data_IF_679739497856
#
_entry.id   IF_679739497856
#
_cell.length_a   1.000
_cell.length_b   1.000
_cell.length_c   1.000
_cell.angle_alpha   90.00
_cell.angle_beta   90.00
_cell.angle_gamma   90.00
#
_symmetry.space_group_name_H-M   'P 1'
#
loop_
_entity.id
_entity.type
_entity.pdbx_description
1 polymer ?
#
# COMPACT_ATOMS: atom_id res chain seq x y z
N UNK A 1 -16.35 3.94 1.11
CA UNK A 1 -16.71 3.99 2.44
C UNK A 1 -17.46 2.78 3.04
N UNK A 2 -18.94 2.43 2.62
CA UNK A 2 -19.71 1.76 2.67
C UNK A 2 -19.26 -0.13 2.99
N UNK A 3 -18.50 -0.48 1.65
CA UNK A 3 -18.06 -1.72 2.05
C UNK A 3 -16.73 -1.97 2.94
N UNK A 4 -16.10 -1.03 3.18
CA UNK A 4 -15.45 -1.34 4.91
C UNK A 4 -15.85 -1.02 6.27
N UNK A 5 -16.83 0.12 6.13
CA UNK A 5 -18.05 -0.47 7.20
C UNK A 5 -18.69 -1.80 7.16
N UNK A 6 -19.13 -2.57 6.20
CA UNK A 6 -19.87 -3.56 6.44
C UNK A 6 -18.64 -5.13 7.23
N UNK A 7 -17.46 -4.75 6.55
CA UNK A 7 -16.37 -5.56 6.76
C UNK A 7 -15.66 -4.96 8.14
N UNK A 8 -15.88 -3.82 8.97
CA UNK A 8 -16.00 -3.78 10.21
C UNK A 8 -17.01 -4.32 11.24
N UNK A 9 -18.02 -5.05 10.78
CA UNK A 9 -19.03 -5.63 11.56
C UNK A 9 -20.16 -4.13 12.04
N UNK A 10 -19.86 -2.86 11.15
CA UNK A 10 -20.67 -1.96 11.72
C UNK A 10 -22.11 -2.21 10.47
N UNK A 11 -23.76 -2.12 11.08
CA UNK A 11 -24.50 -2.07 10.70
C UNK A 11 -24.89 -0.82 9.66
N UNK A 12 -24.74 -1.32 8.30
CA UNK A 12 -25.00 -0.18 7.14
C UNK A 12 -26.25 -0.35 6.09
N UNK A 13 -27.20 -1.46 6.72
CA UNK A 13 -28.34 -1.62 5.81
C UNK A 13 -29.09 -0.42 5.16
N UNK A 14 -29.21 0.81 6.21
CA UNK A 14 -29.87 1.93 5.87
C UNK A 14 -28.86 2.95 5.11
N UNK A 15 -27.89 3.00 5.69
CA UNK A 15 -27.04 3.69 4.28
C UNK A 15 -26.59 2.93 2.91
N UNK A 16 -26.56 2.08 2.81
CA UNK A 16 -26.87 1.12 1.77
C UNK A 16 -27.70 1.33 0.95
N UNK A 17 -28.91 0.91 1.23
CA UNK A 17 -30.31 0.95 1.23
C UNK A 17 -30.83 3.20 0.68
N UNK A 18 -30.41 3.69 1.20
CA UNK A 18 -30.30 5.13 0.23
C UNK A 18 -28.98 5.67 -0.39
N UNK A 19 -28.12 4.39 -0.59
CA UNK A 19 -26.85 4.43 -1.86
C UNK A 19 -27.60 3.93 -3.02
N UNK A 20 -28.19 3.14 -2.80
CA UNK A 20 -28.72 2.45 -4.14
C UNK A 20 -30.13 3.51 -4.55
N UNK A 21 -30.89 4.14 -3.91
CA UNK A 21 -31.88 5.03 -4.42
C UNK A 21 -31.29 5.97 -4.85
N UNK A 22 -29.83 6.69 -4.53
CA UNK A 22 -29.40 7.69 -4.97
C UNK A 22 -28.66 7.49 -6.28
N UNK A 23 -28.39 5.89 -6.52
CA UNK A 23 -28.54 5.38 -7.99
C UNK A 23 -29.12 5.34 -8.44
N UNK A 24 -30.34 4.67 -8.77
CA UNK A 24 -31.15 4.63 -9.33
C UNK A 24 -31.73 6.44 -9.64
N UNK A 25 -32.37 7.17 -9.08
CA UNK A 25 -32.67 8.46 -8.96
C UNK A 25 -31.26 9.42 -9.81
N UNK A 26 -30.43 8.94 -9.92
CA UNK A 26 -28.73 9.49 -10.51
C UNK A 26 -29.15 8.62 -12.25
N UNK A 27 -29.82 7.46 -12.10
CA UNK A 27 -30.04 6.86 -13.49
C UNK A 27 -31.11 7.75 -14.26
N UNK A 28 -32.33 8.49 -13.44
CA UNK A 28 -33.76 8.82 -14.25
C UNK A 28 -33.32 10.28 -14.38
N UNK A 29 -31.78 10.63 -14.72
CA UNK A 29 -31.06 12.25 -14.15
C UNK A 29 -31.44 13.37 -13.51
N UNK A 30 -32.29 12.74 -12.22
CA UNK A 30 -32.73 13.90 -11.09
C UNK A 30 -31.67 13.71 -9.93
N UNK A 31 -31.03 14.85 -10.60
CA UNK A 31 -29.49 15.39 -9.65
C UNK A 31 -30.14 15.98 -8.44
N UNK A 32 -30.98 16.32 -8.49
CA UNK A 32 -31.25 16.83 -6.86
C UNK A 32 -31.17 15.96 -5.99
N UNK A 33 -32.36 14.98 -6.22
CA UNK A 33 -32.45 13.79 -5.04
C UNK A 33 -31.57 12.59 -5.26
N UNK A 34 -31.01 12.40 -6.28
CA UNK A 34 -29.59 11.70 -6.30
C UNK A 34 -28.83 12.20 -5.00
N UNK A 35 -28.67 14.08 -5.00
CA UNK A 35 -27.77 14.73 -4.06
C UNK A 35 -28.36 14.00 -2.42
N UNK A 36 -29.40 14.52 -2.36
CA UNK A 36 -29.82 13.95 -1.16
C UNK A 36 -29.72 13.03 -0.98
N UNK A 37 -30.11 12.02 -1.20
CA UNK A 37 -30.32 10.54 -1.11
C UNK A 37 -28.42 10.12 -0.47
N UNK A 38 -27.61 10.79 -1.18
CA UNK A 38 -26.21 10.44 -1.24
C UNK A 38 -25.69 11.26 0.10
N UNK A 39 -26.45 12.35 0.55
CA UNK A 39 -25.97 13.36 1.79
C UNK A 39 -26.73 12.28 2.83
N UNK A 40 -27.94 11.97 2.83
CA UNK A 40 -28.32 11.21 3.60
C UNK A 40 -27.57 9.40 3.79
N UNK A 41 -27.32 9.46 2.62
CA UNK A 41 -26.26 7.98 3.12
C UNK A 41 -25.43 8.16 3.70
N UNK A 42 -24.40 9.06 3.67
CA UNK A 42 -23.27 9.51 4.34
C UNK A 42 -23.51 9.97 5.88
N UNK A 43 -24.69 10.48 6.22
CA UNK A 43 -25.30 10.71 7.59
C UNK A 43 -25.11 9.08 8.06
N UNK A 44 -26.53 8.62 7.61
CA UNK A 44 -26.82 7.20 8.13
C UNK A 44 -25.41 6.51 8.50
N UNK A 45 -24.54 6.45 7.62
CA UNK A 45 -22.81 6.02 7.45
C UNK A 45 -22.56 6.50 8.90
N UNK A 46 -22.41 7.67 8.99
CA UNK A 46 -21.36 8.55 10.20
C UNK A 46 -22.21 8.33 11.63
N UNK A 47 -23.85 7.92 11.26
CA UNK A 47 -24.51 7.47 12.50
C UNK A 47 -24.15 6.28 13.31
N UNK A 48 -24.18 4.96 12.32
CA UNK A 48 -24.07 3.85 12.47
C UNK A 48 -22.66 3.54 12.92
N UNK A 49 -21.53 4.52 12.25
CA UNK A 49 -20.35 4.59 13.26
C UNK A 49 -19.86 5.33 14.29
N UNK A 50 -20.87 6.56 14.79
CA UNK A 50 -20.71 6.61 16.05
C UNK A 50 -21.69 5.85 17.23
N UNK A 51 -22.80 5.45 16.78
CA UNK A 51 -23.37 4.08 17.53
C UNK A 51 -22.53 2.63 17.61
N UNK A 52 -21.79 2.51 17.07
CA UNK A 52 -20.39 1.03 16.75
C UNK A 52 -19.55 1.46 18.07
N UNK A 53 -19.59 2.68 18.44
CA UNK A 53 -18.10 3.42 19.62
C UNK A 53 -18.75 2.70 20.96
N UNK A 54 -18.23 1.99 21.64
CA UNK A 54 -18.38 1.40 23.05
C UNK A 54 -18.41 2.44 23.90
N UNK A 55 -19.26 2.84 24.91
CA UNK A 55 -19.76 3.56 26.35
C UNK A 55 -19.62 3.00 27.13
N UNK A 56 -18.19 3.07 27.87
CA UNK A 56 -17.62 3.54 29.32
C UNK A 56 -17.85 4.21 30.36
N UNK A 57 -19.02 4.00 31.11
CA UNK A 57 -18.77 5.46 32.20
C UNK A 57 -18.98 6.65 31.54
N UNK A 58 -19.93 7.19 30.86
CA UNK A 58 -19.65 8.34 30.11
C UNK A 58 -18.75 8.90 28.98
N UNK A 59 -17.40 7.39 28.25
CA UNK A 59 -16.53 8.17 27.68
C UNK A 59 -17.65 7.30 26.28
N UNK A 60 -17.09 7.84 25.82
CA UNK A 60 -17.37 7.06 24.31
C UNK A 60 -15.96 6.99 23.68
N UNK A 61 -15.70 5.50 24.06
CA UNK A 61 -14.40 4.97 23.37
C UNK A 61 -14.92 3.80 22.02
N UNK A 62 -13.90 4.30 21.06
CA UNK A 62 -13.69 4.34 19.91
C UNK A 62 -13.40 2.38 19.92
N UNK A 63 -14.60 1.97 19.45
CA UNK A 63 -14.94 0.41 19.58
C UNK A 63 -13.73 0.02 18.67
N UNK A 64 -12.96 -1.56 19.03
CA UNK A 64 -12.29 -2.46 18.01
C UNK A 64 -13.03 -2.26 16.72
N UNK A 65 -14.15 -2.19 16.54
CA UNK A 65 -14.80 -2.26 15.10
C UNK A 65 -14.51 -0.59 14.77
N UNK A 66 -14.80 0.15 14.95
CA UNK A 66 -14.63 1.69 14.60
C UNK A 66 -12.82 1.72 14.02
N UNK A 67 -11.56 1.15 14.93
CA UNK A 67 -10.65 1.25 14.63
C UNK A 67 -10.25 0.56 13.58
N UNK A 68 -10.72 -0.77 13.59
CA UNK A 68 -10.85 -1.58 12.11
C UNK A 68 -11.05 -0.97 10.82
N UNK A 69 -12.31 0.20 11.63
CA UNK A 69 -12.66 0.39 9.74
C UNK A 69 -11.50 1.49 9.44
N UNK A 70 -11.49 2.54 10.31
CA UNK A 70 -10.59 3.72 10.23
C UNK A 70 -9.52 3.12 9.76
N UNK A 71 -8.50 2.01 9.91
CA UNK A 71 -7.40 0.83 9.73
C UNK A 71 -7.80 0.95 8.05
N UNK A 72 -8.67 0.56 7.63
CA UNK A 72 -9.16 -0.49 6.36
C UNK A 72 -9.43 0.82 5.30
N UNK A 73 -10.35 2.07 5.82
CA UNK A 73 -10.45 3.01 5.34
C UNK A 73 -8.73 3.84 4.53
N UNK A 74 -8.26 4.03 5.69
CA UNK A 74 -7.25 4.81 5.62
C UNK A 74 -6.32 4.39 5.15
N UNK A 75 -6.01 3.00 5.00
CA UNK A 75 -5.15 1.48 4.78
C UNK A 75 -4.02 1.88 5.73
N UNK A 76 -3.98 2.13 7.06
CA UNK A 76 -3.20 2.78 8.05
C UNK A 76 -2.28 0.95 8.19
N UNK A 77 -2.73 0.13 7.71
CA UNK A 77 -1.97 -1.21 7.74
C UNK A 77 -0.78 -1.37 7.03
N UNK A 78 -1.34 -1.07 5.75
CA UNK A 78 -0.03 -0.87 4.43
C UNK A 78 1.52 0.20 5.01
N UNK A 79 0.66 1.31 5.92
CA UNK A 79 1.90 1.81 6.60
C UNK A 79 2.72 1.45 7.78
N UNK A 80 1.95 0.86 8.34
CA UNK A 80 2.64 0.13 9.51
C UNK A 80 3.38 -1.06 9.29
N UNK A 81 3.01 -1.87 8.22
CA UNK A 81 4.00 -2.61 7.05
C UNK A 81 4.84 -2.06 6.99
N UNK A 82 5.04 -1.00 5.93
CA UNK A 82 5.88 -0.51 5.07
C UNK A 82 6.99 0.32 6.64
N UNK A 83 6.55 1.31 7.58
CA UNK A 83 7.36 1.08 8.78
C UNK A 83 8.41 0.12 9.07
N UNK A 84 7.66 -1.18 9.62
CA UNK A 84 7.98 -2.01 10.36
C UNK A 84 9.20 -2.65 9.28
N UNK A 85 8.81 -2.73 7.76
CA UNK A 85 9.83 -3.01 7.04
C UNK A 85 10.84 -2.59 6.63
N UNK A 86 10.86 -1.45 6.82
CA UNK A 86 11.74 -0.13 6.55
C UNK A 86 12.83 -0.44 7.70
N UNK A 87 12.01 -0.50 8.81
CA UNK A 87 13.23 -1.25 10.26
C UNK A 87 13.88 -2.15 10.31
N UNK A 88 13.04 -3.22 9.80
CA UNK A 88 13.62 -4.61 9.51
C UNK A 88 15.12 -4.60 8.67
N UNK A 89 15.12 -3.80 7.12
CA UNK A 89 15.85 -3.79 6.45
C UNK A 89 17.13 -3.08 6.48
N UNK A 90 16.63 -1.93 7.54
CA UNK A 90 17.93 -0.75 7.78
C UNK A 90 18.72 -1.55 9.14
N UNK A 91 18.02 -2.56 9.78
CA UNK A 91 18.74 -2.90 10.96
C UNK A 91 19.61 -4.50 10.57
N UNK A 92 18.72 -5.19 9.15
CA UNK A 92 19.65 -6.41 8.14
C UNK A 92 20.81 -5.59 7.88
N UNK A 93 21.10 -4.24 7.02
CA UNK A 93 22.19 -3.67 6.21
C UNK A 93 22.77 -3.20 7.32
N UNK A 94 22.27 -2.55 8.72
CA UNK A 94 23.00 -2.46 9.49
C UNK A 94 23.99 -3.71 10.07
N UNK A 95 23.35 -4.62 10.24
CA UNK A 95 24.04 -6.05 10.87
C UNK A 95 24.62 -7.16 10.12
N UNK A 96 24.14 -7.16 8.55
CA UNK A 96 24.80 -8.30 7.75
C UNK A 96 25.42 -7.39 5.86
N UNK A 97 25.81 -5.93 6.09
CA UNK A 97 26.39 -5.76 4.93
C UNK A 97 27.70 -5.95 4.91
N UNK A 98 28.37 -7.01 5.50
CA UNK A 98 29.51 -6.92 4.58
C UNK A 98 29.27 -8.97 4.50
N UNK A 99 28.56 -9.29 4.64
CA UNK A 99 27.98 -11.01 3.89
C UNK A 99 27.94 -10.77 2.85
N UNK A 100 28.55 -11.86 1.96
CA UNK A 100 28.47 -12.13 0.47
C UNK A 100 27.65 -13.50 0.40
N UNK A 101 26.92 -13.63 -0.50
CA UNK A 101 26.34 -14.83 -1.66
C UNK A 101 26.87 -14.81 -3.20
N UNK A 102 27.56 -15.81 -3.39
CA UNK A 102 28.36 -15.95 -4.65
C UNK A 102 29.16 -14.70 -4.99
N UNK A 103 29.98 -13.90 -4.13
CA UNK A 103 30.22 -12.69 -4.68
C UNK A 103 29.08 -11.32 -4.66
N UNK A 104 27.94 -11.31 -4.58
CA UNK A 104 27.32 -10.79 -4.72
C UNK A 104 27.22 -10.12 -3.12
N UNK A 105 27.14 -9.10 -2.55
CA UNK A 105 26.65 -8.36 -1.20
C UNK A 105 25.23 -8.19 -0.96
N UNK A 106 25.13 -9.21 0.04
CA UNK A 106 23.53 -8.78 0.84
C UNK A 106 23.04 -7.43 0.85
N UNK A 107 23.76 -6.54 0.93
CA UNK A 107 22.97 -5.45 1.14
C UNK A 107 22.29 -4.94 -0.28
N UNK A 108 22.98 -5.33 -1.31
CA UNK A 108 22.20 -5.23 -2.51
C UNK A 108 20.62 -5.66 -2.17
N UNK A 109 20.06 -6.62 -1.89
CA UNK A 109 19.31 -7.39 -1.75
C UNK A 109 18.61 -6.20 -0.78
N UNK A 110 18.86 -6.15 0.46
CA UNK A 110 18.25 -5.18 1.51
C UNK A 110 17.46 -4.14 0.96
N UNK A 111 18.72 -3.43 -0.02
CA UNK A 111 18.55 -1.58 -0.57
C UNK A 111 17.63 -1.88 -1.07
N UNK A 112 16.83 -2.72 -2.01
CA UNK A 112 15.60 -3.44 -3.10
C UNK A 112 14.65 -3.58 -1.97
N UNK A 113 14.88 -3.90 -0.78
CA UNK A 113 14.01 -4.20 -0.12
C UNK A 113 13.16 -2.62 0.58
N UNK A 114 14.62 -1.81 1.09
CA UNK A 114 14.28 -0.59 1.39
C UNK A 114 13.32 0.01 0.37
N UNK A 115 14.16 0.06 -0.85
CA UNK A 115 13.22 0.99 -2.24
C UNK A 115 11.27 0.35 -2.61
N UNK A 116 10.99 -0.69 -2.38
CA UNK A 116 10.02 -2.06 -2.19
C UNK A 116 9.12 -1.21 -1.07
N UNK A 117 9.57 -0.73 -0.08
CA UNK A 117 9.08 0.05 1.72
C UNK A 117 8.81 1.16 1.19
N UNK A 118 9.45 2.23 0.73
CA UNK A 118 9.66 3.05 0.47
C UNK A 118 8.35 3.10 -0.95
N UNK A 119 8.12 2.32 -1.95
CA UNK A 119 7.10 2.39 -2.72
C UNK A 119 5.69 2.05 -2.07
N UNK A 120 5.75 1.37 -0.77
CA UNK A 120 4.49 0.97 -0.25
C UNK A 120 3.77 2.10 0.70
N UNK A 121 4.65 3.09 0.94
CA UNK A 121 4.62 4.36 1.83
C UNK A 121 3.94 5.31 0.57
N UNK A 122 4.46 5.46 -0.64
CA UNK A 122 4.37 6.43 -1.79
C UNK A 122 2.57 6.08 -2.08
N UNK A 123 2.93 4.53 -2.28
CA UNK A 123 1.20 4.15 -2.65
C UNK A 123 0.55 4.53 -2.18
N UNK A 124 0.44 4.62 -0.90
CA UNK A 124 -0.70 5.05 -0.01
C UNK A 124 -0.50 6.01 0.13
N UNK A 125 -0.01 6.98 -0.14
CA UNK A 125 -0.06 8.34 -0.02
C UNK A 125 -0.96 8.91 -1.47
N UNK A 126 -0.15 7.97 -2.68
CA UNK A 126 -0.58 8.48 -3.44
C UNK A 126 -2.44 7.97 -4.18
N UNK A 127 -3.06 7.16 -3.05
CA UNK A 127 -4.07 6.33 -3.55
C UNK A 127 -4.70 7.20 -2.18
N UNK A 128 -4.48 7.91 -1.32
CA UNK A 128 -5.16 8.61 0.00
C UNK A 128 -5.39 10.26 -1.06
N UNK A 129 -4.44 10.83 -1.64
CA UNK A 129 -4.16 11.94 -2.31
C UNK A 129 -5.34 11.70 -3.60
N UNK A 130 -5.44 10.56 -4.34
CA UNK A 130 -6.28 10.74 -5.60
C UNK A 130 -7.73 10.22 -5.14
N UNK A 131 -8.66 9.66 -4.05
CA UNK A 131 -9.15 8.48 -3.74
C UNK A 131 -9.62 9.00 -2.54
N UNK A 132 -9.12 9.46 -1.90
CA UNK A 132 -9.59 9.64 -0.20
C UNK A 132 -9.32 8.50 0.51
N UNK A 133 -9.31 7.35 -0.44
CA UNK A 133 -9.40 6.07 0.33
C UNK A 133 -8.65 4.81 -0.01
N UNK A 134 -7.84 3.34 0.77
CA UNK A 134 -7.10 3.19 -0.13
C UNK A 134 -7.73 1.38 -0.70
N UNK A 135 -7.59 1.67 -2.11
CA UNK A 135 -8.49 -0.04 -2.61
C UNK A 135 -7.56 -1.01 -2.50
N UNK A 136 -8.23 -2.36 -1.69
CA UNK A 136 -8.10 -3.06 -1.48
C UNK A 136 -6.99 -4.27 -1.91
N UNK A 137 -7.05 -4.23 -3.16
CA UNK A 137 -6.29 -5.13 -3.93
C UNK A 137 -4.86 -5.38 -3.86
N UNK A 138 -4.26 -4.89 -3.63
CA UNK A 138 -2.65 -4.34 -2.97
C UNK A 138 -2.36 -4.82 -1.94
N UNK A 139 -3.55 -5.35 -0.81
CA UNK A 139 -2.97 -5.68 0.22
C UNK A 139 -2.08 -6.99 0.49
N UNK A 140 -2.34 -8.22 -0.15
CA UNK A 140 -1.43 -9.28 0.07
C UNK A 140 -0.09 -9.30 -1.47
N UNK A 141 -0.12 -8.66 -2.10
CA UNK A 141 1.01 -7.73 -3.06
C UNK A 141 2.07 -6.86 -2.04
N UNK A 142 1.33 -6.49 -1.04
CA UNK A 142 2.42 -5.66 0.02
C UNK A 142 2.96 -6.56 0.91
N UNK A 143 2.74 -8.01 1.31
CA UNK A 143 3.54 -8.50 1.48
C UNK A 143 4.92 -9.68 0.96
N UNK A 144 4.18 -9.69 -0.31
CA UNK A 144 4.94 -10.05 -1.25
C UNK A 144 6.21 -9.24 -2.29
N UNK A 145 5.55 -8.27 -2.29
CA UNK A 145 6.36 -7.31 -3.04
C UNK A 145 7.29 -7.03 -2.38
N UNK A 146 8.10 -6.89 -0.87
CA UNK A 146 9.03 -6.75 -0.16
C UNK A 146 10.09 -8.20 -0.50
N UNK A 147 9.50 -9.39 -0.53
CA UNK A 147 10.00 -9.99 -0.88
C UNK A 147 10.90 -10.50 -2.61
N UNK A 148 9.88 -10.36 -3.11
CA UNK A 148 10.00 -10.28 -4.92
C UNK A 148 10.85 -9.15 -4.92
N UNK A 149 11.53 -7.92 -4.24
CA UNK A 149 12.46 -7.05 -4.41
C UNK A 149 13.70 -7.57 -4.07
N UNK A 150 13.75 -8.58 -2.91
CA UNK A 150 15.32 -8.72 -2.48
C UNK A 150 15.78 -9.60 -3.79
N UNK A 151 14.87 -10.50 -4.59
CA UNK A 151 15.33 -11.33 -5.80
C UNK A 151 15.78 -10.33 -6.53
N UNK A 152 15.07 -9.35 -7.43
CA UNK A 152 14.82 -8.52 -8.10
C UNK A 152 16.51 -7.57 -7.91
N UNK A 153 17.08 -7.48 -6.62
CA UNK A 153 17.97 -6.50 -6.23
C UNK A 153 18.96 -6.98 -6.61
N UNK A 154 18.84 -8.61 -5.88
CA UNK A 154 20.56 -9.80 -6.24
C UNK A 154 20.44 -9.42 -7.84
N UNK A 155 19.59 -9.51 -8.75
CA UNK A 155 19.41 -9.83 -9.91
C UNK A 155 20.16 -8.61 -10.51
N UNK A 156 19.49 -6.99 -10.11
CA UNK A 156 20.26 -6.10 -10.81
C UNK A 156 21.31 -5.87 -10.32
N UNK A 157 22.04 -6.45 -9.26
CA UNK A 157 23.42 -6.22 -9.14
C UNK A 157 24.37 -7.08 -9.80
N UNK A 158 24.14 -8.04 -9.97
CA UNK A 158 24.51 -9.09 -10.89
C UNK A 158 25.12 -8.31 -12.37
N UNK A 159 23.44 -7.94 -12.82
CA UNK A 159 23.40 -7.27 -14.10
C UNK A 159 24.43 -5.90 -14.22
N UNK A 160 24.27 -5.20 -12.70
CA UNK A 160 25.39 -3.71 -12.84
C UNK A 160 26.80 -4.28 -12.32
N UNK A 161 27.23 -5.42 -12.17
CA UNK A 161 28.74 -5.91 -11.78
C UNK A 161 29.54 -6.56 -12.95
N UNK A 162 28.46 -7.05 -13.57
CA UNK A 162 28.75 -7.69 -14.72
C UNK A 162 29.29 -7.29 -15.93
N UNK A 163 29.03 -5.40 -15.90
CA UNK A 163 29.47 -4.51 -17.05
C UNK A 163 28.48 -4.33 -17.73
N UNK A 164 27.20 -5.24 -17.91
CA UNK A 164 26.43 -4.77 -18.78
C UNK A 164 25.57 -3.20 -18.75
N UNK A 165 25.96 -2.68 -17.77
CA UNK A 165 25.28 -1.53 -17.49
C UNK A 165 27.03 -0.53 -17.03
N UNK A 166 27.45 -0.18 -17.12
CA UNK A 166 28.63 0.44 -17.12
C UNK A 166 28.58 2.15 -16.76
N UNK A 167 28.61 2.71 -16.11
CA UNK A 167 28.86 4.20 -15.84
C UNK A 167 30.28 4.35 -15.62
N UNK A 168 31.17 4.80 -16.18
CA UNK A 168 32.53 4.98 -16.24
C UNK A 168 32.55 6.31 -14.77
N UNK A 169 32.17 5.81 -13.65
CA UNK A 169 32.46 6.45 -12.63
C UNK A 169 33.30 5.96 -11.12
N UNK A 170 34.48 7.06 -10.53
CA UNK A 170 35.20 6.31 -9.61
C UNK A 170 34.50 5.09 -8.75
N UNK A 171 35.91 4.29 -8.03
CA UNK A 171 35.19 3.28 -7.51
C UNK A 171 34.42 3.49 -6.15
N UNK A 172 34.23 4.91 -5.45
CA UNK A 172 33.60 5.06 -4.57
C UNK A 172 31.79 5.45 -5.19
N UNK A 173 32.16 5.70 -6.18
CA UNK A 173 30.64 6.25 -6.84
C UNK A 173 30.09 5.49 -7.50
N UNK A 174 30.97 4.04 -7.98
CA UNK A 174 30.41 2.96 -8.54
C UNK A 174 29.65 2.09 -7.35
N UNK A 175 29.77 2.22 -6.22
CA UNK A 175 29.45 1.22 -4.82
C UNK A 175 27.67 2.15 -4.44
N UNK A 176 27.96 3.71 -4.05
CA UNK A 176 26.48 4.72 -4.60
C UNK A 176 25.43 4.30 -5.57
N UNK A 177 26.17 4.42 -6.68
CA UNK A 177 25.71 3.99 -7.60
C UNK A 177 24.81 2.95 -7.75
N UNK A 178 25.75 1.56 -7.64
CA UNK A 178 24.89 0.41 -7.58
C UNK A 178 23.88 0.16 -6.17
N UNK A 179 23.89 0.89 -5.27
CA UNK A 179 23.02 0.98 -3.87
C UNK A 179 21.80 1.94 -4.69
N UNK A 180 22.17 3.00 -5.20
CA UNK A 180 21.06 3.26 -6.10
C UNK A 180 20.17 2.85 -7.02
N UNK A 181 20.89 2.00 -7.80
CA UNK A 181 20.36 1.09 -8.92
C UNK A 181 19.46 -0.24 -8.18
N UNK A 182 19.94 -0.61 -7.26
CA UNK A 182 19.39 -1.44 -6.70
C UNK A 182 17.75 -0.84 -5.57
N UNK A 183 17.97 0.20 -5.25
CA UNK A 183 16.78 0.52 -4.72
C UNK A 183 15.61 1.05 -5.53
N UNK A 184 15.98 1.65 -6.45
CA UNK A 184 14.83 1.95 -7.66
C UNK A 184 14.82 0.25 -8.12
N UNK A 185 15.40 -0.78 -8.34
CA UNK A 185 14.79 -1.67 -8.89
C UNK A 185 13.83 -2.20 -7.57
N UNK A 186 14.12 -2.59 -6.66
CA UNK A 186 13.36 -2.41 -5.27
C UNK A 186 12.15 -1.15 -5.49
N UNK A 187 11.85 0.39 -5.42
CA UNK A 187 11.36 0.66 -5.89
C UNK A 187 10.28 0.58 -7.17
N UNK A 188 10.78 0.02 -8.27
CA UNK A 188 9.89 -0.19 -9.64
C UNK A 188 9.48 -1.66 -9.65
N UNK A 189 9.44 -2.18 -8.61
CA UNK A 189 9.54 -3.75 -8.68
C UNK A 189 7.52 -3.96 -8.51
N UNK A 190 6.78 -3.29 -8.08
CA UNK A 190 5.31 -3.17 -8.47
C UNK A 190 4.92 -2.73 -9.53
N UNK A 191 5.51 -2.16 -10.38
CA UNK A 191 5.37 -1.60 -11.67
C UNK A 191 5.84 -3.00 -12.72
N UNK A 192 7.05 -3.47 -12.57
CA UNK A 192 7.57 -4.57 -12.78
C UNK A 192 6.24 -5.53 -13.25
N UNK A 193 5.59 -6.02 -11.92
CA UNK A 193 5.05 -7.21 -12.06
C UNK A 193 4.05 -7.02 -12.30
N UNK A 194 3.34 -5.58 -12.49
CA UNK A 194 1.78 -5.44 -13.06
C UNK A 194 2.14 -5.30 -14.62
N UNK A 195 2.95 -4.45 -15.28
CA UNK A 195 3.66 -4.82 -17.14
C UNK A 195 3.82 -6.47 -17.13
N UNK A 196 4.41 -7.07 -16.39
CA UNK A 196 4.36 -8.72 -16.46
C UNK A 196 3.08 -9.18 -16.47
N UNK A 197 2.59 -9.11 -15.70
CA UNK A 197 0.91 -10.04 -15.51
C UNK A 197 0.05 -9.43 -16.62
N UNK A 198 0.07 -8.04 -17.01
CA UNK A 198 -0.43 -7.38 -18.59
C UNK A 198 0.30 -8.66 -19.57
N UNK A 199 1.55 -8.79 -19.59
CA UNK A 199 2.11 -9.55 -21.22
C UNK A 199 1.47 -10.66 -20.96
N UNK A 200 1.28 -11.31 -19.66
CA UNK A 200 1.03 -12.78 -19.22
C UNK A 200 -0.37 -13.06 -19.69
N UNK A 201 -1.29 -12.05 -19.91
CA UNK A 201 -2.91 -11.81 -20.12
C UNK A 201 -3.20 -11.75 -21.37
N UNK A 202 -1.87 -11.60 -22.56
CA UNK A 202 -2.14 -11.10 -23.75
C UNK A 202 -1.52 -12.06 -24.53
N UNK A 203 -1.04 -13.32 -24.19
CA UNK A 203 -0.32 -14.47 -24.54
C UNK A 203 -1.01 -15.84 -24.22
#
# INVERSE_FOLDING_TARGET
MLQAAHRSSIDIKNSYDFYVLAVKEMNKDNMTDAYLYCDRSRYELTNAVNDAKVNLKGLRLHSLRTISFFFKLYGLYAVVFGMLSTLLFGLLIYRYSELTILDVPLWASFFAGLGSSAQILSGVVDDLRKEGAVIRYKRVWYTAIPLLSLIFGYMAYLLFSSGLVAFNVNSQSKIFSSMFVCFLTGFSTNWLIDKLSKISENL
#
